data_IF_022972983838
#
_entry.id   IF_022972983838
#
_cell.length_a   1.000
_cell.length_b   1.000
_cell.length_c   1.000
_cell.angle_alpha   90.00
_cell.angle_beta   90.00
_cell.angle_gamma   90.00
#
_symmetry.space_group_name_H-M   'P 1'
#
loop_
_entity.id
_entity.type
_entity.pdbx_description
1 polymer ?
#
# COMPACT_ATOMS: atom_id res chain seq x y z
N UNK A 1 2.77 12.90 14.34
CA UNK A 1 2.44 11.08 14.71
C UNK A 1 1.11 10.77 15.35
N UNK A 2 -0.10 10.22 14.71
CA UNK A 2 0.46 8.96 13.85
C UNK A 2 -1.64 9.28 12.96
N UNK A 3 -0.78 9.18 11.53
CA UNK A 3 -1.85 9.24 10.80
C UNK A 3 -2.40 7.76 10.16
N UNK A 4 -1.51 7.23 10.97
CA UNK A 4 -2.33 5.08 10.85
C UNK A 4 -3.57 4.94 11.48
N UNK A 5 -4.31 5.38 10.84
CA UNK A 5 -5.82 4.90 10.74
C UNK A 5 -6.16 3.92 12.16
N UNK A 6 -6.97 4.24 12.88
CA UNK A 6 -7.00 3.14 13.83
C UNK A 6 -7.60 1.94 13.55
N UNK A 7 -7.93 1.85 12.14
CA UNK A 7 -9.04 0.49 11.53
C UNK A 7 -7.83 -0.38 10.67
N UNK A 8 -6.69 0.55 10.67
CA UNK A 8 -5.43 -0.21 9.46
C UNK A 8 -4.76 -1.28 10.86
N UNK A 9 -4.49 0.00 12.04
CA UNK A 9 -4.20 -1.23 13.55
C UNK A 9 -4.94 -1.97 13.34
N UNK A 10 -6.17 -1.99 13.73
CA UNK A 10 -7.10 -3.08 14.09
C UNK A 10 -6.59 -4.62 13.07
N UNK A 11 -6.98 -4.10 11.73
CA UNK A 11 -6.57 -5.18 10.84
C UNK A 11 -4.93 -5.59 10.71
N UNK A 12 -4.24 -5.13 11.06
CA UNK A 12 -2.89 -5.52 10.85
C UNK A 12 -2.24 -5.85 12.31
N UNK A 13 -2.74 -5.13 13.48
CA UNK A 13 -1.94 -5.26 14.80
C UNK A 13 -1.29 -4.70 15.05
N UNK A 14 -1.12 -4.39 16.33
CA UNK A 14 -0.17 -2.85 16.75
C UNK A 14 1.26 -3.11 15.99
N UNK A 15 1.85 -4.32 16.51
CA UNK A 15 3.28 -4.70 16.70
C UNK A 15 3.38 -4.49 14.92
N UNK A 16 3.02 -5.21 14.28
CA UNK A 16 3.19 -5.10 12.66
C UNK A 16 3.13 -3.30 11.98
N UNK A 17 2.17 -2.56 12.84
CA UNK A 17 1.99 -1.74 12.44
C UNK A 17 2.95 -0.78 12.59
N UNK A 18 3.65 -0.53 13.68
CA UNK A 18 4.52 -0.06 14.37
C UNK A 18 5.68 -0.39 13.50
N UNK A 19 5.82 -2.17 13.44
CA UNK A 19 7.29 -2.51 12.72
C UNK A 19 7.28 -2.21 10.98
N UNK A 20 6.15 -2.28 10.73
CA UNK A 20 5.83 -2.12 9.15
C UNK A 20 5.50 -0.75 8.55
N UNK A 21 4.76 0.05 9.46
CA UNK A 21 3.92 1.53 8.93
C UNK A 21 4.80 2.83 9.47
N UNK A 22 5.30 2.52 10.60
CA UNK A 22 5.62 3.54 10.97
C UNK A 22 6.93 3.82 10.80
N UNK A 23 6.91 5.40 10.49
CA UNK A 23 8.60 5.61 9.90
C UNK A 23 8.80 5.00 8.67
N UNK A 24 8.11 4.05 8.25
CA UNK A 24 8.15 4.35 6.61
C UNK A 24 7.47 5.49 5.65
N UNK A 25 7.87 5.18 4.33
CA UNK A 25 7.52 6.29 3.67
C UNK A 25 6.01 6.23 3.22
N UNK A 26 4.80 7.07 3.53
CA UNK A 26 2.96 6.69 3.30
C UNK A 26 3.27 7.38 1.45
N UNK A 27 2.94 6.64 0.38
CA UNK A 27 2.09 7.31 -0.73
C UNK A 27 1.02 8.04 -0.37
N UNK A 28 0.50 8.93 -0.20
CA UNK A 28 -0.87 8.98 0.59
C UNK A 28 -1.96 8.95 -0.98
N UNK A 29 -1.74 10.12 -1.74
CA UNK A 29 -1.74 10.10 -2.93
C UNK A 29 -1.15 9.93 -4.26
N UNK A 30 -1.88 9.40 -5.61
CA UNK A 30 -0.85 9.45 -6.37
C UNK A 30 -2.18 9.44 -7.85
N UNK A 31 -2.37 10.32 -8.62
CA UNK A 31 -3.34 10.34 -9.48
C UNK A 31 -2.64 11.26 -10.52
N UNK A 32 -3.18 10.12 -12.13
CA UNK A 32 -2.85 10.57 -13.59
C UNK A 32 -4.17 11.06 -14.03
N UNK A 33 -4.15 11.83 -15.01
CA UNK A 33 -4.91 12.61 -15.55
C UNK A 33 -5.63 11.13 -16.67
N UNK A 34 -7.05 11.46 -16.72
CA UNK A 34 -7.56 10.63 -17.70
C UNK A 34 -7.03 10.17 -19.13
N UNK A 35 -6.58 11.34 -19.68
CA UNK A 35 -5.83 10.59 -20.86
C UNK A 35 -4.41 10.20 -20.71
N UNK A 36 -3.82 10.10 -19.83
CA UNK A 36 -2.76 9.49 -19.03
C UNK A 36 -3.09 7.90 -18.66
N UNK A 37 -4.48 7.61 -18.40
CA UNK A 37 -4.32 6.24 -18.36
C UNK A 37 -3.54 5.34 -19.44
N UNK A 38 -3.24 3.61 -18.39
CA UNK A 38 -3.05 2.70 -19.82
C UNK A 38 -1.94 3.54 -20.55
N UNK A 39 -1.02 4.15 -20.12
CA UNK A 39 0.27 4.65 -20.86
C UNK A 39 1.60 4.05 -19.86
N UNK A 40 1.40 3.81 -18.91
CA UNK A 40 2.12 2.93 -17.40
C UNK A 40 2.87 4.17 -16.80
N UNK A 41 2.24 5.94 -17.24
CA UNK A 41 2.51 6.82 -16.19
C UNK A 41 2.44 6.18 -14.46
N UNK A 42 1.39 6.02 -14.07
CA UNK A 42 1.21 5.87 -12.83
C UNK A 42 2.03 4.94 -12.15
N UNK A 43 2.80 3.78 -12.98
CA UNK A 43 3.31 2.74 -12.26
C UNK A 43 5.03 3.64 -12.61
N UNK A 44 4.97 4.41 -13.43
CA UNK A 44 6.57 5.31 -13.38
C UNK A 44 6.45 6.32 -12.48
N UNK A 45 5.67 7.13 -12.13
CA UNK A 45 5.78 7.94 -10.97
C UNK A 45 5.37 7.24 -9.72
N UNK A 46 5.09 6.48 -9.24
CA UNK A 46 4.48 5.42 -8.31
C UNK A 46 6.30 4.92 -7.74
N UNK A 47 7.17 4.15 -8.76
CA UNK A 47 8.90 3.92 -8.60
C UNK A 47 9.19 5.50 -8.51
N UNK A 48 9.40 6.26 -9.07
CA UNK A 48 10.22 7.54 -8.70
C UNK A 48 10.24 8.02 -7.26
N UNK A 49 8.50 8.10 -7.32
CA UNK A 49 8.68 8.42 -5.48
C UNK A 49 8.57 7.51 -4.71
N UNK A 50 9.29 6.38 -4.51
CA UNK A 50 9.28 5.47 -4.09
C UNK A 50 11.34 4.38 -3.86
N UNK A 51 11.70 5.18 -4.88
CA UNK A 51 12.80 4.43 -5.58
C UNK A 51 14.19 5.43 -4.54
N UNK A 52 14.05 6.03 -4.29
CA UNK A 52 14.63 6.84 -3.55
C UNK A 52 15.35 6.49 -1.68
N UNK A 53 13.90 5.81 -1.54
CA UNK A 53 13.83 5.23 -0.33
C UNK A 53 14.94 4.18 0.45
N UNK A 54 16.03 4.39 1.05
CA UNK A 54 17.20 3.62 1.53
C UNK A 54 16.82 2.33 1.73
N UNK A 55 16.11 2.60 2.83
CA UNK A 55 15.55 1.10 4.03
C UNK A 55 14.60 0.49 3.27
N UNK A 56 13.48 1.12 1.85
CA UNK A 56 12.69 0.47 0.50
C UNK A 56 11.36 0.13 1.80
N UNK A 57 11.60 0.98 2.73
CA UNK A 57 9.92 1.01 3.31
C UNK A 57 8.92 1.93 2.67
N UNK A 58 8.00 1.45 1.62
CA UNK A 58 7.29 2.59 1.40
C UNK A 58 5.99 1.58 1.83
N UNK A 59 5.06 2.28 2.25
CA UNK A 59 3.18 1.96 2.07
C UNK A 59 2.26 2.72 1.31
N UNK A 60 1.29 2.44 1.31
CA UNK A 60 -0.08 2.99 0.67
C UNK A 60 -1.21 2.51 1.41
N UNK A 61 -2.10 3.39 1.28
CA UNK A 61 -3.63 2.70 1.24
C UNK A 61 -4.49 2.88 0.33
N UNK A 62 -5.69 1.86 0.21
CA UNK A 62 -6.98 2.50 -1.01
C UNK A 62 -7.76 1.94 -0.54
N UNK A 63 -9.03 2.01 -1.22
CA UNK A 63 -10.58 1.36 -0.74
C UNK A 63 -10.22 -0.30 -1.45
N UNK A 64 -10.74 -1.36 -0.70
CA UNK A 64 -11.03 -2.27 -1.20
C UNK A 64 -12.38 -2.39 -1.94
N UNK A 65 -13.03 -1.06 -2.68
CA UNK A 65 -14.02 -1.42 -3.78
C UNK A 65 -13.32 -0.67 -5.05
N UNK A 66 -12.22 -0.30 -4.95
CA UNK A 66 -11.37 0.03 -6.01
C UNK A 66 -10.72 -0.84 -6.75
N UNK A 67 -11.37 -1.75 -7.29
CA UNK A 67 -10.78 -3.03 -8.08
C UNK A 67 -9.88 -2.73 -9.22
N UNK A 68 -9.39 -2.00 -9.96
CA UNK A 68 -8.49 -1.44 -10.80
C UNK A 68 -7.58 -0.66 -9.90
N UNK A 69 -7.70 -0.27 -9.29
CA UNK A 69 -6.81 0.02 -8.64
C UNK A 69 -5.64 -0.84 -7.45
N UNK A 70 -6.84 -1.72 -7.34
CA UNK A 70 -5.83 -3.15 -6.65
C UNK A 70 -5.08 -3.86 -7.48
N UNK A 71 -5.63 -4.04 -8.79
CA UNK A 71 -5.02 -4.53 -9.97
C UNK A 71 -4.20 -3.86 -10.51
N UNK A 72 -3.80 -2.62 -10.38
CA UNK A 72 -2.74 -2.05 -10.76
C UNK A 72 -1.75 -2.06 -9.60
N UNK A 73 -2.04 -2.10 -8.59
CA UNK A 73 -1.00 -2.23 -7.49
C UNK A 73 -0.35 -3.99 -7.52
N UNK A 74 -1.04 -4.69 -7.57
CA UNK A 74 -0.50 -6.21 -7.74
C UNK A 74 0.22 -5.87 -9.05
N UNK A 75 -0.02 -5.63 -9.99
CA UNK A 75 0.79 -5.62 -11.17
C UNK A 75 1.72 -4.95 -11.36
N UNK A 76 1.89 -3.83 -10.32
CA UNK A 76 3.62 -3.22 -9.80
C UNK A 76 4.17 -3.97 -9.05
N UNK A 77 3.76 -5.17 -7.91
CA UNK A 77 4.60 -5.48 -7.28
C UNK A 77 4.43 -4.86 -6.00
N UNK A 78 3.00 -4.33 -5.72
CA UNK A 78 2.74 -3.98 -4.38
C UNK A 78 1.99 -5.22 -3.16
N UNK A 79 2.55 -5.37 -2.69
CA UNK A 79 1.49 -6.75 -1.59
C UNK A 79 0.88 -6.39 -0.56
N UNK A 80 -0.77 -6.20 -0.49
CA UNK A 80 -1.98 -6.34 0.25
C UNK A 80 -1.25 -7.18 1.55
N UNK A 81 -1.48 -6.38 2.95
CA UNK A 81 -1.51 -7.00 4.01
C UNK A 81 -2.01 -6.96 4.99
N UNK A 82 -3.55 -5.98 4.24
CA UNK A 82 -4.62 -5.86 5.51
C UNK A 82 -5.79 -6.85 4.70
N UNK A 83 -6.12 -7.80 5.27
CA UNK A 83 -7.73 -8.05 4.36
C UNK A 83 -8.98 -7.16 4.74
N UNK A 84 -10.03 -7.19 4.22
CA UNK A 84 -10.77 -6.26 4.28
C UNK A 84 -11.27 -7.05 5.18
N UNK A 85 -12.04 -6.62 6.96
CA UNK A 85 -12.20 -7.18 7.68
C UNK A 85 -13.71 -6.66 7.98
N UNK A 86 -14.44 -7.71 8.40
CA UNK A 86 -16.00 -8.14 8.46
C UNK A 86 -16.67 -6.35 8.90
N UNK A 87 -15.83 -5.91 10.23
CA UNK A 87 -15.76 -4.65 10.56
C UNK A 87 -16.08 -3.11 9.98
N UNK A 88 -15.80 -3.06 8.98
CA UNK A 88 -16.01 -2.17 8.32
C UNK A 88 -15.21 -1.12 7.67
N UNK A 89 -13.98 -1.45 8.00
CA UNK A 89 -12.92 -0.78 7.21
C UNK A 89 -12.78 -1.17 5.74
N UNK A 90 -12.83 -0.83 4.90
CA UNK A 90 -12.85 -0.86 3.27
C UNK A 90 -11.38 -0.60 2.72
N UNK A 91 -10.85 -0.55 3.69
CA UNK A 91 -9.42 -0.10 3.50
C UNK A 91 -8.22 -0.94 3.36
N UNK A 92 -7.51 -1.35 2.26
CA UNK A 92 -6.48 -2.00 2.15
C UNK A 92 -4.86 -1.53 2.18
N UNK A 93 -4.28 -1.91 3.01
CA UNK A 93 -2.63 -1.35 3.56
C UNK A 93 -1.91 -2.22 2.60
N UNK A 94 -0.97 -1.81 1.83
CA UNK A 94 -0.07 -2.12 0.74
C UNK A 94 1.35 -2.40 0.86
N UNK A 95 2.32 -2.91 0.78
CA UNK A 95 3.84 -2.09 1.47
C UNK A 95 4.75 -2.39 -0.33
N UNK A 96 4.99 -1.58 -0.20
CA UNK A 96 5.94 -1.50 -2.12
C UNK A 96 6.77 -2.44 -2.30
N UNK A 97 7.24 -2.56 -3.51
CA UNK A 97 8.18 -4.21 -3.66
C UNK A 97 9.61 -4.21 -3.14
N UNK A 98 9.94 -2.92 -2.47
CA UNK A 98 11.10 -2.96 -1.95
C UNK A 98 11.19 -3.42 -0.61
N UNK A 99 9.90 -3.14 0.28
CA UNK A 99 9.26 -3.32 1.71
C UNK A 99 9.76 -4.90 1.97
N UNK A 100 10.96 -5.07 3.23
CA UNK A 100 11.13 -6.92 3.17
C UNK A 100 10.05 -7.40 4.28
N UNK A 101 9.59 -6.41 5.15
CA UNK A 101 8.34 -7.57 5.20
C UNK A 101 7.35 -7.92 4.43
N UNK A 102 7.06 -7.49 3.03
CA UNK A 102 6.63 -7.88 2.11
C UNK A 102 5.90 -9.44 2.05
N UNK A 103 7.43 -10.26 2.15
CA UNK A 103 7.30 -11.52 2.47
C UNK A 103 6.54 -12.49 3.51
N UNK A 104 6.51 -11.57 4.67
CA UNK A 104 5.52 -11.78 5.85
C UNK A 104 3.95 -11.66 5.90
N UNK A 105 3.70 -11.17 4.79
CA UNK A 105 2.32 -10.96 4.11
C UNK A 105 1.57 -12.24 4.23
N UNK A 106 0.14 -12.46 4.56
CA UNK A 106 -0.31 -13.52 3.98
C UNK A 106 -0.43 -14.27 2.81
N UNK A 107 -0.14 -14.97 2.03
CA UNK A 107 -0.37 -15.31 0.58
C UNK A 107 -1.64 -15.40 0.80
N UNK A 108 -2.70 -14.88 -0.39
CA UNK A 108 -4.05 -15.03 -0.59
C UNK A 108 -3.66 -16.85 -1.36
N UNK A 109 -4.94 -17.39 -0.26
CA UNK A 109 -5.25 -18.70 -0.75
C UNK A 109 -5.33 -19.12 -2.05
#
# INVERSE_FOLDING_TARGET
MERCYPQIAAALGEQRTRDWLCGAREVDELAVATSARSTGLGARLLRAVTEDRADGRCWLLTSVGATDTLRFYARTSWTAVTHPTPSGANLAAFLGPRHSARALAPRPL
#
